data_IF_841741451442
#
_entry.id   IF_841741451442
#
_cell.length_a   1.000
_cell.length_b   1.000
_cell.length_c   1.000
_cell.angle_alpha   90.00
_cell.angle_beta   90.00
_cell.angle_gamma   90.00
#
_symmetry.space_group_name_H-M   'P 1'
#
loop_
_entity.id
_entity.type
_entity.pdbx_description
1 polymer ?
#
# COMPACT_ATOMS: atom_id res chain seq x y z
N UNK A 1 -0.70 -16.12 -13.92
CA UNK A 1 -0.10 -14.37 -13.52
C UNK A 1 -0.87 -13.38 -12.93
N UNK A 2 -0.12 -13.68 -11.61
CA UNK A 2 -0.99 -12.76 -10.42
C UNK A 2 -0.65 -11.08 -10.99
N UNK A 3 -1.22 -10.07 -11.09
CA UNK A 3 -1.13 -8.38 -11.27
C UNK A 3 0.00 -8.28 -10.85
N UNK A 4 0.36 -8.50 -9.30
CA UNK A 4 1.95 -8.18 -9.12
C UNK A 4 3.22 -8.70 -9.78
N UNK A 5 3.03 -9.39 -10.76
CA UNK A 5 4.24 -9.63 -11.32
C UNK A 5 4.50 -8.71 -12.68
N UNK A 6 3.60 -8.07 -13.15
CA UNK A 6 3.25 -6.82 -13.51
C UNK A 6 3.57 -5.54 -13.69
N UNK A 7 3.89 -5.49 -12.24
CA UNK A 7 4.20 -4.16 -11.13
C UNK A 7 5.61 -3.49 -11.44
N UNK A 8 6.13 -2.91 -12.28
CA UNK A 8 7.38 -1.95 -12.14
C UNK A 8 7.73 -1.80 -10.80
N UNK A 9 9.29 -2.35 -9.78
CA UNK A 9 9.31 -1.61 -8.73
C UNK A 9 10.47 -2.38 -8.43
N UNK A 10 11.07 -2.16 -6.86
CA UNK A 10 11.72 -2.76 -6.40
C UNK A 10 10.86 -4.12 -5.46
N UNK A 11 9.87 -3.31 -5.09
CA UNK A 11 8.68 -4.37 -4.39
C UNK A 11 7.67 -4.83 -5.36
N UNK A 12 8.14 -6.13 -5.75
CA UNK A 12 7.26 -7.09 -6.94
C UNK A 12 7.26 -8.52 -6.62
N UNK A 13 6.64 -9.17 -7.29
CA UNK A 13 6.18 -10.70 -7.52
C UNK A 13 6.77 -11.25 -5.82
N UNK A 14 7.12 -12.35 -5.81
CA UNK A 14 7.12 -12.60 -4.18
C UNK A 14 7.58 -11.89 -2.77
N UNK A 15 8.25 -10.80 -3.16
CA UNK A 15 8.30 -9.74 -1.66
C UNK A 15 7.68 -8.84 -1.91
N UNK A 16 6.28 -8.70 -2.70
CA UNK A 16 5.29 -8.04 -2.94
C UNK A 16 4.49 -8.79 -2.04
N UNK A 17 3.92 -9.93 -2.10
CA UNK A 17 2.88 -11.04 -1.48
C UNK A 17 3.71 -10.62 0.31
N UNK A 18 4.82 -11.07 -0.03
CA UNK A 18 5.63 -11.20 1.42
C UNK A 18 5.17 -9.90 1.94
N UNK A 19 5.54 -8.56 1.90
CA UNK A 19 5.23 -7.58 2.33
C UNK A 19 3.70 -7.38 2.79
N UNK A 20 2.75 -7.58 1.77
CA UNK A 20 1.06 -7.11 1.98
C UNK A 20 1.26 -7.91 3.58
N UNK A 21 1.08 -9.64 3.40
CA UNK A 21 1.49 -10.27 4.12
C UNK A 21 1.64 -9.68 5.78
N UNK A 22 2.69 -9.14 5.96
CA UNK A 22 3.53 -8.72 7.22
C UNK A 22 3.01 -7.73 7.38
N UNK A 23 2.43 -6.29 6.26
CA UNK A 23 1.56 -5.55 6.56
C UNK A 23 0.22 -6.14 7.49
N UNK A 24 -0.49 -6.76 6.72
CA UNK A 24 -1.66 -6.87 7.51
C UNK A 24 -1.27 -7.64 8.46
N UNK A 25 -0.33 -8.38 8.91
CA UNK A 25 0.32 -8.67 10.76
C UNK A 25 0.24 -7.72 11.36
N UNK A 26 1.00 -6.77 11.45
CA UNK A 26 1.39 -5.72 11.65
C UNK A 26 0.27 -4.87 12.26
N UNK A 27 -0.71 -4.78 11.17
CA UNK A 27 -1.74 -3.70 11.16
C UNK A 27 -2.54 -4.39 12.64
N UNK A 28 -3.30 -6.14 12.46
CA UNK A 28 -3.47 -6.47 13.45
C UNK A 28 -2.82 -6.81 14.89
N UNK A 29 -1.87 -6.54 15.08
CA UNK A 29 -1.30 -6.44 16.13
C UNK A 29 -1.20 -5.14 16.91
N UNK A 30 -1.24 -3.98 15.82
CA UNK A 30 -1.38 -2.53 16.69
C UNK A 30 -3.23 -2.80 17.09
N UNK A 31 -3.98 -3.44 16.66
CA UNK A 31 -5.44 -3.93 17.29
C UNK A 31 -6.73 -3.32 16.07
N UNK A 32 -6.19 -2.94 14.85
CA UNK A 32 -6.70 -2.58 13.58
C UNK A 32 -7.08 -3.84 12.81
N UNK A 33 -8.27 -3.48 12.13
CA UNK A 33 -8.57 -4.75 11.12
C UNK A 33 -8.67 -3.98 9.66
N UNK A 34 -8.23 -4.59 8.92
CA UNK A 34 -8.23 -4.23 7.72
C UNK A 34 -7.43 -5.60 6.81
N UNK A 35 -8.57 -5.56 5.60
CA UNK A 35 -8.83 -6.70 4.75
C UNK A 35 -7.59 -7.00 3.71
N UNK A 36 -7.02 -8.12 3.55
CA UNK A 36 -5.53 -8.31 3.07
C UNK A 36 -5.96 -7.92 2.00
N UNK A 37 -7.20 -7.98 1.06
CA UNK A 37 -7.31 -7.62 0.25
C UNK A 37 -7.47 -5.91 -0.62
N UNK A 38 -7.25 -5.22 0.63
CA UNK A 38 -7.75 -3.81 0.99
C UNK A 38 -6.07 -3.30 0.89
N UNK A 39 -5.10 -3.90 1.59
CA UNK A 39 -3.50 -3.86 1.26
C UNK A 39 -3.38 -3.88 0.57
N UNK A 40 -3.27 -4.86 -0.18
CA UNK A 40 -2.94 -5.48 -1.81
C UNK A 40 -3.48 -4.49 -2.66
N UNK A 41 -4.68 -4.01 -2.76
CA UNK A 41 -4.93 -2.94 -3.57
C UNK A 41 -4.39 -1.58 -3.51
N UNK A 42 -4.08 -1.28 -2.33
CA UNK A 42 -3.64 -0.35 -2.00
C UNK A 42 -2.39 -0.21 -2.44
N UNK A 43 -1.19 -0.98 -2.05
CA UNK A 43 0.53 -1.41 -2.77
C UNK A 43 0.19 -1.38 -4.40
N UNK A 44 -0.74 -2.33 -4.89
CA UNK A 44 -0.65 -2.00 -6.27
C UNK A 44 -1.18 -0.55 -6.85
N UNK A 45 -2.25 0.15 -6.31
CA UNK A 45 -2.52 1.03 -6.54
C UNK A 45 -1.52 1.79 -6.58
N UNK A 46 -0.92 2.64 -5.79
CA UNK A 46 1.12 3.43 -4.91
C UNK A 46 1.69 2.73 -6.73
N UNK A 47 1.48 1.10 -6.29
CA UNK A 47 2.93 1.27 -8.12
C UNK A 47 1.91 2.28 -9.04
N UNK A 48 0.93 1.40 -9.37
CA UNK A 48 0.34 1.80 -10.78
C UNK A 48 0.25 3.29 -11.22
N UNK A 49 0.51 4.20 -9.95
CA UNK A 49 0.67 5.37 -10.52
C UNK A 49 1.74 6.12 -10.00
N UNK A 50 2.74 5.33 -10.08
CA UNK A 50 4.16 5.87 -9.69
C UNK A 50 4.71 6.39 -8.64
N UNK A 51 3.79 6.94 -7.95
CA UNK A 51 4.23 7.41 -6.59
C UNK A 51 4.43 7.46 -5.38
N UNK A 52 5.93 6.34 -5.34
CA UNK A 52 6.96 5.63 -4.24
C UNK A 52 7.56 6.79 -4.03
N UNK A 53 8.23 7.72 -4.21
CA UNK A 53 9.11 8.66 -4.31
C UNK A 53 8.25 9.77 -4.20
N UNK A 54 6.98 9.74 -3.89
CA UNK A 54 6.25 11.43 -3.32
C UNK A 54 6.77 11.15 -1.92
N UNK A 55 6.39 12.03 -0.83
CA UNK A 55 6.29 12.42 0.40
C UNK A 55 5.06 11.63 1.04
N UNK A 56 5.09 10.83 1.98
CA UNK A 56 3.74 9.93 1.84
C UNK A 56 2.51 10.49 2.26
N UNK A 57 2.19 12.25 2.24
CA UNK A 57 0.88 12.73 2.24
C UNK A 57 0.46 12.43 0.33
N UNK A 58 1.47 13.21 -0.06
CA UNK A 58 1.04 12.95 -1.69
C UNK A 58 0.81 11.52 -2.15
N UNK A 59 1.23 10.59 -1.77
CA UNK A 59 1.42 9.13 -2.05
C UNK A 59 -0.53 9.01 -1.50
N UNK A 60 -0.58 9.34 -0.34
CA UNK A 60 -1.54 9.23 0.29
C UNK A 60 -3.20 9.36 -0.31
N UNK A 61 -2.81 11.27 -0.73
CA UNK A 61 -3.77 12.06 -1.05
C UNK A 61 -4.16 11.14 -2.87
N UNK A 62 -2.56 10.64 -3.62
CA UNK A 62 -2.71 10.58 -4.52
C UNK A 62 -3.95 8.78 -5.08
N UNK A 63 -3.38 8.14 -4.15
CA UNK A 63 -4.13 6.56 -3.94
C UNK A 63 -5.52 6.79 -3.46
N UNK A 64 -6.06 8.12 -2.35
CA UNK A 64 -7.65 7.92 -2.38
C UNK A 64 -8.20 8.97 -3.32
N UNK A 65 -7.15 9.99 -4.10
CA UNK A 65 -7.71 9.96 -5.31
C UNK A 65 -8.55 9.08 -6.26
N UNK A 66 -7.50 8.05 -6.55
CA UNK A 66 -7.58 7.28 -7.53
C UNK A 66 -8.69 6.32 -7.11
N UNK A 67 -8.97 5.79 -5.98
CA UNK A 67 -10.63 5.08 -5.23
C UNK A 67 -11.74 6.01 -5.56
N UNK A 68 -11.25 7.09 -5.13
CA UNK A 68 -12.54 7.77 -5.48
C UNK A 68 -13.11 7.76 -6.99
N UNK A 69 -11.81 8.25 -8.03
CA UNK A 69 -12.19 8.03 -9.60
C UNK A 69 -12.80 6.48 -9.86
N UNK A 70 -12.29 5.41 -9.01
CA UNK A 70 -12.55 4.14 -9.59
C UNK A 70 -13.83 3.61 -8.79
N UNK A 71 -14.68 4.82 -8.31
CA UNK A 71 -15.89 4.22 -7.05
C UNK A 71 -15.90 3.60 -5.66
N UNK A 72 -14.32 3.17 -5.59
CA UNK A 72 -13.85 2.39 -4.55
C UNK A 72 -14.04 3.41 -2.86
N UNK A 73 -14.92 2.53 -1.76
CA UNK A 73 -15.43 3.58 -1.05
C UNK A 73 -15.41 2.88 0.02
N UNK A 74 -15.92 1.72 0.17
CA UNK A 74 -15.94 0.61 1.38
C UNK A 74 -17.21 1.08 1.88
N UNK A 75 -17.98 -0.02 1.78
CA UNK A 75 -19.28 -0.41 2.58
C UNK A 75 -20.17 -1.32 3.63
N UNK A 76 -20.44 -1.43 4.51
CA UNK A 76 -20.32 -0.49 5.56
C UNK A 76 -19.35 0.57 6.24
N UNK A 77 -17.80 0.55 6.18
CA UNK A 77 -17.04 0.70 6.74
C UNK A 77 -15.80 1.70 5.42
N UNK A 78 -16.35 2.74 5.19
CA UNK A 78 -15.69 3.63 4.41
C UNK A 78 -13.97 3.21 4.45
N UNK A 79 -13.30 3.12 3.41
CA UNK A 79 -11.97 3.61 2.87
C UNK A 79 -11.60 4.76 3.32
N UNK A 80 -10.54 5.33 4.52
CA UNK A 80 -10.46 6.45 5.20
C UNK A 80 -8.94 6.47 4.54
N UNK A 81 -8.30 8.10 4.44
CA UNK A 81 -7.01 8.00 4.24
C UNK A 81 -6.19 7.76 5.24
N UNK A 82 -6.31 8.19 6.93
CA UNK A 82 -6.15 7.12 7.44
C UNK A 82 -5.41 5.68 7.64
N UNK A 83 -6.24 5.01 6.73
CA UNK A 83 -6.18 3.62 6.58
C UNK A 83 -4.97 3.68 5.38
N UNK A 84 -5.41 3.99 4.18
CA UNK A 84 -4.08 4.09 3.22
C UNK A 84 -3.14 4.86 3.82
N UNK A 85 -2.56 5.91 4.50
CA UNK A 85 -1.66 6.36 5.39
C UNK A 85 -0.74 4.88 6.19
N UNK A 86 -1.49 4.34 6.89
CA UNK A 86 -0.98 3.36 8.12
C UNK A 86 -0.57 2.23 7.14
N UNK A 87 -1.01 1.57 6.13
CA UNK A 87 -0.46 1.04 4.98
C UNK A 87 0.89 1.18 4.38
N UNK A 88 0.80 2.32 4.38
CA UNK A 88 1.81 2.96 3.51
C UNK A 88 3.13 2.75 4.03
N UNK A 89 3.00 3.44 5.50
CA UNK A 89 3.95 3.32 7.10
C UNK A 89 4.34 2.55 7.09
N UNK A 90 3.37 1.19 7.28
CA UNK A 90 3.80 -0.36 7.36
C UNK A 90 5.11 -0.66 6.40
N UNK A 91 4.56 -0.49 4.85
CA UNK A 91 5.61 -0.25 3.80
C UNK A 91 6.44 0.05 3.58
N UNK A 92 7.05 1.49 4.14
CA UNK A 92 8.29 2.10 4.35
C UNK A 92 9.09 1.09 5.31
N UNK A 93 8.41 0.86 6.51
CA UNK A 93 9.56 -0.35 7.65
C UNK A 93 9.89 -1.29 7.45
N UNK A 94 8.85 -2.20 6.15
CA UNK A 94 9.35 -3.19 5.78
C UNK A 94 10.58 -3.06 4.37
N UNK A 95 10.53 -2.21 3.85
CA UNK A 95 11.45 -1.69 2.82
C UNK A 95 12.73 -1.52 3.65
N UNK A 96 12.54 -0.84 4.81
CA UNK A 96 13.57 -0.61 6.06
C UNK A 96 13.94 -1.48 6.04
N UNK A 97 13.39 -2.73 6.54
CA UNK A 97 14.57 -3.71 7.55
C UNK A 97 14.58 -4.92 6.12
N UNK A 98 14.07 -4.68 4.48
CA UNK A 98 14.69 -5.28 3.49
C UNK A 98 15.77 -4.62 2.57
N UNK A 99 16.17 -3.52 3.41
CA UNK A 99 17.57 -2.43 3.20
C UNK A 99 17.58 -2.04 1.52
N UNK A 100 15.97 -1.57 1.09
CA UNK A 100 15.65 -1.07 0.34
C UNK A 100 14.96 0.33 0.33
N UNK A 101 15.87 0.84 0.04
CA UNK A 101 15.59 2.48 0.21
C UNK A 101 14.81 3.32 -0.91
N UNK A 102 13.29 4.03 -0.68
CA UNK A 102 12.68 4.58 -1.63
C UNK A 102 13.56 5.46 -2.23
N UNK A 103 13.18 5.51 -3.53
CA UNK A 103 13.65 7.13 -3.85
C UNK A 103 13.67 8.30 -3.44
N UNK A 104 14.77 8.81 -2.75
CA UNK A 104 14.05 9.98 -2.00
C UNK A 104 13.51 11.01 -2.65
N UNK A 105 12.60 11.79 -2.25
CA UNK A 105 11.85 12.96 -2.55
C UNK A 105 12.50 14.05 -2.58
#
# INVERSE_FOLDING_TARGET
MSDADTLTGKLSGPLFTECAEWIWEQIQEDGHFVQGELIELILVTERMLGVQALERTGAVESVMSRFGEMGIGGDPSPITPDVVDMVLMWEDDFLGFAGISRPES
#
